data_IF_980140777825
#
_entry.id   IF_980140777825
#
_cell.length_a   1.000
_cell.length_b   1.000
_cell.length_c   1.000
_cell.angle_alpha   90.00
_cell.angle_beta   90.00
_cell.angle_gamma   90.00
#
_symmetry.space_group_name_H-M   'P 1'
#
loop_
_entity.id
_entity.type
_entity.pdbx_description
1 polymer ?
#
# COMPACT_ATOMS: atom_id res chain seq x y z
N UNK A 1 -8.80 -1.66 -21.71
CA UNK A 1 -9.41 -1.72 -20.20
C UNK A 1 -11.25 -1.62 -20.83
N UNK A 2 -11.75 -2.77 -19.77
CA UNK A 2 -13.63 -2.68 -20.56
C UNK A 2 -13.72 -1.21 -19.78
N UNK A 3 -14.79 -0.13 -20.75
CA UNK A 3 -15.73 0.84 -20.43
C UNK A 3 -16.08 0.44 -18.92
N UNK A 4 -15.83 1.95 -17.83
CA UNK A 4 -16.86 1.92 -17.06
C UNK A 4 -16.07 1.77 -14.69
N UNK A 5 -14.55 1.15 -15.20
CA UNK A 5 -13.96 0.70 -13.96
C UNK A 5 -12.75 1.55 -13.56
N UNK A 6 -12.82 2.35 -12.80
CA UNK A 6 -11.62 3.27 -12.12
C UNK A 6 -10.47 2.56 -11.92
N UNK A 7 -9.56 3.01 -11.68
CA UNK A 7 -8.25 2.11 -10.83
C UNK A 7 -8.07 2.63 -9.34
N UNK A 8 -8.95 3.16 -8.62
CA UNK A 8 -9.51 3.23 -7.62
C UNK A 8 -10.14 2.02 -7.05
N UNK A 9 -11.12 1.65 -7.87
CA UNK A 9 -12.11 0.88 -7.74
C UNK A 9 -11.59 -0.59 -7.74
N UNK A 10 -10.53 -0.57 -9.03
CA UNK A 10 -9.82 -1.90 -8.27
C UNK A 10 -9.03 -2.13 -7.38
N UNK A 11 -8.42 -1.21 -7.08
CA UNK A 11 -7.71 -0.95 -5.75
C UNK A 11 -8.64 -1.30 -4.46
N UNK A 12 -9.34 -0.66 -4.60
CA UNK A 12 -10.72 -0.66 -2.98
C UNK A 12 -10.74 -2.14 -3.29
N UNK A 13 -11.29 -3.35 -4.66
CA UNK A 13 -11.54 -4.79 -4.44
C UNK A 13 -10.46 -5.64 -3.99
N UNK A 14 -9.67 -4.67 -4.28
CA UNK A 14 -8.48 -5.86 -3.84
C UNK A 14 -8.16 -5.55 -2.05
N UNK A 15 -8.15 -4.26 -1.65
CA UNK A 15 -8.06 -4.09 -0.57
C UNK A 15 -9.58 -4.86 -0.13
N UNK A 16 -10.34 -4.83 -0.14
CA UNK A 16 -11.45 -5.73 0.27
C UNK A 16 -11.44 -7.25 0.78
N UNK A 17 -10.76 -7.80 -0.34
CA UNK A 17 -10.20 -8.76 -0.68
C UNK A 17 -9.16 -9.56 0.21
N UNK A 18 -8.26 -8.36 0.53
CA UNK A 18 -7.39 -8.97 1.39
C UNK A 18 -8.03 -8.93 3.36
N UNK A 19 -8.78 -7.89 3.07
CA UNK A 19 -9.67 -7.74 4.41
C UNK A 19 -10.53 -8.89 4.93
N UNK A 20 -10.67 -9.85 3.88
CA UNK A 20 -11.63 -11.05 3.94
C UNK A 20 -10.48 -12.15 4.66
N UNK A 21 -9.70 -12.48 3.97
CA UNK A 21 -8.24 -12.98 4.24
C UNK A 21 -7.67 -12.90 5.46
N UNK A 22 -7.73 -11.77 5.67
CA UNK A 22 -6.89 -11.39 7.15
C UNK A 22 -8.17 -11.41 8.29
N UNK A 23 -9.57 -11.64 8.24
CA UNK A 23 -10.29 -11.96 9.00
C UNK A 23 -10.75 -13.30 8.58
N UNK A 24 -10.60 -14.07 8.17
CA UNK A 24 -10.42 -15.58 8.18
C UNK A 24 -9.07 -15.89 8.75
N UNK A 25 -8.00 -15.42 8.76
CA UNK A 25 -7.03 -15.49 9.42
C UNK A 25 -6.75 -15.38 11.09
N UNK A 26 -7.67 -14.13 11.15
CA UNK A 26 -7.42 -13.51 12.31
C UNK A 26 -8.73 -14.33 13.24
N UNK A 27 -9.49 -14.71 12.50
CA UNK A 27 -11.33 -14.74 13.19
C UNK A 27 -11.34 -16.35 13.36
N UNK A 28 -10.89 -16.73 12.26
CA UNK A 28 -11.66 -17.87 11.27
C UNK A 28 -12.58 -17.42 10.86
N UNK A 29 -13.19 -16.54 10.30
CA UNK A 29 -14.57 -16.36 9.61
C UNK A 29 -14.55 -15.22 8.72
N UNK A 30 -14.59 -15.10 7.25
CA UNK A 30 -14.61 -14.36 6.01
C UNK A 30 -15.58 -13.13 6.49
N UNK A 31 -16.72 -13.59 7.14
CA UNK A 31 -17.63 -12.42 7.01
C UNK A 31 -17.39 -11.07 8.23
N UNK A 32 -16.55 -11.39 9.08
CA UNK A 32 -15.85 -10.30 9.75
C UNK A 32 -14.93 -9.40 9.35
N UNK A 33 -14.69 -9.43 8.21
CA UNK A 33 -13.92 -8.54 7.27
C UNK A 33 -14.54 -6.95 7.42
N UNK A 34 -15.61 -6.68 7.97
CA UNK A 34 -15.71 -5.27 8.02
C UNK A 34 -15.24 -5.14 10.19
N UNK A 35 -14.58 -5.90 10.36
CA UNK A 35 -14.28 -5.74 12.02
C UNK A 35 -12.27 -5.32 11.64
N UNK A 36 -11.87 -5.26 10.07
CA UNK A 36 -10.66 -4.87 9.86
C UNK A 36 -10.58 -3.80 9.50
N UNK A 37 -9.69 -2.71 10.22
CA UNK A 37 -9.79 -1.37 9.68
C UNK A 37 -8.57 -1.38 8.92
N UNK A 38 -8.68 -0.27 8.03
CA UNK A 38 -7.56 -0.09 6.77
C UNK A 38 -7.16 1.92 7.15
N UNK A 39 -5.79 2.37 7.44
CA UNK A 39 -5.53 3.18 6.89
C UNK A 39 -5.14 2.99 5.49
N UNK A 40 -5.43 4.23 4.75
CA UNK A 40 -4.88 4.51 2.94
C UNK A 40 -4.77 6.00 3.34
N UNK A 41 -3.19 6.09 2.68
CA UNK A 41 -2.29 7.51 2.76
C UNK A 41 -3.10 8.07 1.83
N UNK A 42 -4.15 8.02 0.47
CA UNK A 42 -4.46 9.01 0.26
C UNK A 42 -6.22 9.46 0.37
N UNK A 43 -6.46 8.47 1.16
CA UNK A 43 -7.93 8.45 1.95
C UNK A 43 -7.87 9.32 3.16
N UNK A 44 -6.77 9.32 3.94
CA UNK A 44 -6.87 9.90 5.14
C UNK A 44 -6.21 11.11 5.54
N UNK A 45 -5.10 11.46 4.20
CA UNK A 45 -4.24 12.60 3.94
C UNK A 45 -5.09 13.72 3.32
N UNK A 46 -5.45 14.80 3.41
CA UNK A 46 -6.31 15.38 3.10
C UNK A 46 -5.43 16.18 1.98
N UNK A 47 -5.97 15.53 0.68
CA UNK A 47 -4.88 16.28 -0.67
C UNK A 47 -5.39 17.47 -0.90
N UNK A 48 -6.16 18.23 -0.90
CA UNK A 48 -6.36 19.87 -0.78
C UNK A 48 -6.11 20.95 0.31
N UNK A 49 -5.43 20.74 0.95
CA UNK A 49 -5.16 21.38 2.15
C UNK A 49 -3.57 21.07 2.39
N UNK A 50 -2.64 22.10 1.91
CA UNK A 50 -1.36 21.54 2.08
C UNK A 50 -0.26 21.68 3.30
N UNK A 51 -1.00 22.71 4.27
CA UNK A 51 -0.53 22.93 5.56
C UNK A 51 -1.15 21.37 6.40
N UNK A 52 -2.76 21.16 6.35
CA UNK A 52 -3.38 19.74 7.07
C UNK A 52 -2.42 18.84 6.11
N UNK A 53 -2.28 18.49 4.81
CA UNK A 53 -1.28 17.62 4.22
C UNK A 53 0.19 17.53 5.08
N UNK A 54 1.05 18.82 5.17
CA UNK A 54 1.80 18.88 5.65
C UNK A 54 1.81 18.36 7.29
N UNK A 55 0.85 19.14 7.91
CA UNK A 55 1.06 18.09 9.11
C UNK A 55 0.61 16.52 9.72
N UNK A 56 -0.38 16.33 8.94
CA UNK A 56 -0.23 15.28 8.60
C UNK A 56 0.39 14.13 8.07
N UNK A 57 1.61 14.46 7.41
CA UNK A 57 2.95 13.82 6.65
C UNK A 57 4.19 13.67 7.70
N UNK A 58 4.12 14.81 8.73
CA UNK A 58 5.09 15.01 9.92
C UNK A 58 4.25 13.82 10.90
N UNK A 59 2.83 13.67 10.94
CA UNK A 59 2.74 12.53 12.09
C UNK A 59 2.75 10.89 11.26
N UNK A 60 3.50 10.88 9.87
CA UNK A 60 3.39 9.77 9.37
C UNK A 60 3.74 8.58 9.92
N UNK A 61 5.30 8.20 10.81
CA UNK A 61 5.95 8.05 11.05
C UNK A 61 5.71 7.67 12.19
N UNK A 62 4.67 8.20 13.22
CA UNK A 62 3.82 7.73 14.36
C UNK A 62 2.61 7.04 14.14
N UNK A 63 2.16 6.97 12.95
CA UNK A 63 0.81 6.08 12.52
C UNK A 63 1.50 5.15 11.93
N UNK A 64 2.80 4.97 11.20
CA UNK A 64 3.15 3.33 11.28
C UNK A 64 3.91 2.88 12.08
N UNK A 65 3.81 3.33 13.09
CA UNK A 65 4.91 2.72 14.42
C UNK A 65 3.57 2.14 15.09
N UNK A 66 2.33 2.72 14.82
CA UNK A 66 1.28 2.23 15.48
C UNK A 66 0.34 1.12 15.11
N UNK A 67 0.84 0.62 13.69
CA UNK A 67 0.18 0.14 12.94
C UNK A 67 0.47 -1.83 13.40
N UNK A 68 -0.61 -2.63 13.11
CA UNK A 68 -0.16 -3.74 13.43
C UNK A 68 0.40 -4.59 12.21
N UNK A 69 0.00 -4.16 10.96
CA UNK A 69 0.65 -4.95 9.95
C UNK A 69 0.26 -3.97 9.32
N UNK A 70 1.38 -4.57 7.86
CA UNK A 70 1.72 -3.66 6.77
C UNK A 70 0.85 -4.58 5.31
N UNK A 71 0.00 -4.10 4.96
CA UNK A 71 -0.45 -4.81 3.15
C UNK A 71 -0.24 -3.99 2.65
N UNK A 72 0.71 -4.25 1.52
CA UNK A 72 1.40 -4.35 0.00
C UNK A 72 0.72 -4.13 -0.92
N UNK A 73 0.00 -4.10 -1.65
CA UNK A 73 -0.31 -4.05 -3.20
C UNK A 73 0.96 -3.78 -4.26
N UNK A 74 1.79 -4.71 -4.79
CA UNK A 74 2.94 -5.47 -5.36
C UNK A 74 2.43 -4.99 -6.67
N UNK A 75 2.58 -3.29 -7.53
CA UNK A 75 2.47 -3.52 -9.05
C UNK A 75 3.93 -3.40 -9.64
N UNK A 76 4.31 -3.72 -10.87
CA UNK A 76 6.00 -4.04 -11.18
C UNK A 76 6.03 -2.80 -11.30
N UNK A 77 5.32 -1.43 -10.94
CA UNK A 77 6.46 -0.20 -10.54
C UNK A 77 6.19 0.14 -9.29
N UNK A 78 6.08 -0.67 -8.28
CA UNK A 78 5.83 -0.19 -7.21
C UNK A 78 7.29 0.04 -6.49
N UNK A 79 8.39 -0.64 -6.83
CA UNK A 79 10.00 -0.08 -6.63
C UNK A 79 10.26 1.32 -7.28
N UNK A 80 9.81 1.37 -7.67
CA UNK A 80 10.29 2.90 -8.36
C UNK A 80 9.83 3.88 -7.72
N UNK A 81 9.09 3.79 -7.01
CA UNK A 81 8.84 4.92 -5.48
C UNK A 81 9.45 4.76 -4.35
N UNK A 82 10.26 5.30 -4.23
CA UNK A 82 10.93 5.95 -2.91
C UNK A 82 9.75 6.05 -1.71
N UNK A 83 8.85 7.16 -1.99
CA UNK A 83 7.85 7.30 -0.74
C UNK A 83 7.23 5.65 -0.12
N UNK A 84 6.85 4.56 -1.18
CA UNK A 84 6.53 3.07 -0.54
C UNK A 84 7.71 2.61 -0.04
N UNK A 85 8.96 2.77 -0.59
CA UNK A 85 9.58 1.79 0.41
C UNK A 85 10.08 2.30 1.69
N UNK A 86 9.95 3.86 1.63
CA UNK A 86 10.11 4.70 2.78
C UNK A 86 9.50 3.93 4.01
N UNK A 87 8.04 4.27 3.91
CA UNK A 87 7.08 3.32 4.74
C UNK A 87 7.47 1.98 4.79
N UNK A 88 8.09 1.18 4.61
CA UNK A 88 8.87 0.01 4.68
C UNK A 88 9.39 0.19 5.74
N UNK A 89 10.13 0.85 5.22
CA UNK A 89 11.43 1.26 6.43
C UNK A 89 11.07 1.81 7.84
N UNK A 90 10.13 2.24 7.57
CA UNK A 90 9.45 3.11 9.10
C UNK A 90 8.99 1.78 9.61
N UNK A 91 8.06 1.19 8.95
CA UNK A 91 7.25 -0.11 9.51
C UNK A 91 8.12 -1.15 10.14
N UNK A 92 9.58 -1.36 9.63
CA UNK A 92 10.33 -2.25 9.83
C UNK A 92 11.16 -2.10 11.31
N UNK A 93 11.33 -0.62 11.36
CA UNK A 93 11.85 -0.43 12.54
C UNK A 93 11.36 -1.02 13.69
N UNK A 94 9.87 -0.33 13.50
CA UNK A 94 9.00 -0.90 15.30
C UNK A 94 8.64 -2.19 14.89
N UNK A 95 8.56 -3.32 13.41
CA UNK A 95 7.18 -4.00 13.54
C UNK A 95 8.37 -5.13 12.90
N UNK A 96 7.93 -6.47 12.95
CA UNK A 96 8.43 -7.70 12.57
C UNK A 96 8.41 -8.03 11.03
N UNK A 97 8.99 -7.96 10.02
CA UNK A 97 8.52 -8.41 8.29
C UNK A 97 7.63 -9.45 8.24
N UNK A 98 7.61 -10.52 10.01
CA UNK A 98 6.33 -11.09 9.24
C UNK A 98 5.02 -10.71 9.68
N UNK A 99 5.02 -9.16 10.01
CA UNK A 99 3.32 -8.26 9.68
C UNK A 99 3.42 -7.91 8.50
N UNK A 100 4.36 -8.20 7.36
CA UNK A 100 4.17 -7.22 6.01
C UNK A 100 3.47 -8.52 5.32
N UNK A 101 2.00 -7.86 4.40
CA UNK A 101 1.41 -8.64 3.94
C UNK A 101 1.53 -8.60 2.10
N UNK A 102 2.21 -9.28 1.71
CA UNK A 102 2.18 -8.84 0.06
C UNK A 102 1.15 -9.68 -0.82
N UNK A 103 0.54 -8.73 -1.56
CA UNK A 103 -0.54 -8.84 -2.29
C UNK A 103 -0.16 -8.36 -3.84
N UNK A 104 -0.03 -8.90 -4.59
CA UNK A 104 -0.08 -8.85 -6.13
C UNK A 104 -1.56 -8.04 -6.86
N UNK A 105 -1.06 -7.10 -7.35
CA UNK A 105 -1.78 -6.11 -8.34
C UNK A 105 -2.57 -6.47 -9.06
N UNK A 106 -4.01 -6.34 -9.36
CA UNK A 106 -4.44 -6.91 -10.31
C UNK A 106 -4.66 -7.04 -11.61
N UNK A 107 -3.46 -6.17 -12.03
CA UNK A 107 -3.25 -5.68 -13.33
C UNK A 107 -1.70 -7.24 -13.57
N UNK A 108 -1.33 -7.85 -12.56
CA UNK A 108 -0.04 -8.71 -12.93
C UNK A 108 -0.90 -9.77 -13.61
N UNK A 109 -0.55 -10.19 -14.51
CA UNK A 109 -1.01 -11.13 -15.10
C UNK A 109 -0.03 -11.91 -15.99
N UNK A 110 -0.34 -13.19 -16.35
CA UNK A 110 1.16 -13.97 -16.94
C UNK A 110 2.24 -13.03 -18.26
N UNK A 111 1.84 -11.86 -18.50
CA UNK A 111 2.54 -11.50 -19.38
C UNK A 111 2.90 -10.00 -18.88
N UNK A 112 2.63 -9.36 -17.54
CA UNK A 112 3.17 -8.73 -16.69
C UNK A 112 4.10 -9.44 -15.57
N UNK A 113 3.68 -10.20 -15.19
CA UNK A 113 4.27 -11.39 -14.63
C UNK A 113 6.26 -11.07 -14.41
N UNK A 114 6.72 -11.09 -15.50
CA UNK A 114 8.44 -11.03 -16.03
C UNK A 114 8.73 -9.75 -15.66
N UNK A 115 7.84 -8.05 -15.73
CA UNK A 115 7.90 -6.82 -15.42
C UNK A 115 8.20 -6.78 -13.59
N UNK A 116 6.74 -7.58 -13.16
CA UNK A 116 7.07 -7.86 -11.65
C UNK A 116 8.35 -8.64 -11.02
N UNK A 117 8.80 -9.40 -11.59
CA UNK A 117 10.03 -10.08 -10.86
C UNK A 117 10.93 -9.61 -11.52
N UNK A 118 11.39 -8.86 -12.52
CA UNK A 118 12.30 -8.01 -12.43
C UNK A 118 13.01 -6.77 -12.24
N UNK A 119 11.14 -6.00 -11.56
CA UNK A 119 11.36 -5.17 -10.78
C UNK A 119 11.57 -5.25 -8.99
N UNK A 120 11.24 -6.40 -8.84
CA UNK A 120 11.47 -6.82 -7.75
C UNK A 120 13.48 -7.30 -7.60
N UNK A 121 13.80 -8.59 -8.49
CA UNK A 121 15.33 -8.96 -8.73
C UNK A 121 16.14 -7.62 -8.80
N UNK A 122 15.83 -6.47 -9.73
CA UNK A 122 16.44 -5.59 -10.22
C UNK A 122 16.66 -4.38 -8.90
N UNK A 123 15.67 -4.26 -8.29
CA UNK A 123 15.50 -3.30 -6.91
C UNK A 123 16.77 -2.46 -6.47
N UNK A 124 17.21 -1.28 -5.95
CA UNK A 124 17.54 -0.68 -6.05
C UNK A 124 17.26 0.88 -5.18
N UNK A 125 17.61 0.78 -4.17
CA UNK A 125 17.47 2.39 -3.49
C UNK A 125 17.22 3.43 -4.44
N UNK A 126 18.52 3.59 -4.68
CA UNK A 126 19.40 4.28 -5.57
C UNK A 126 18.31 4.93 -6.80
N UNK A 127 18.24 4.14 -7.31
CA UNK A 127 17.02 4.39 -8.58
C UNK A 127 15.34 4.36 -8.17
N UNK A 128 15.46 4.26 -6.95
CA UNK A 128 13.88 4.87 -6.58
C UNK A 128 13.61 6.46 -6.38
N UNK A 129 12.63 6.97 -7.69
CA UNK A 129 12.06 8.31 -7.84
C UNK A 129 11.36 8.95 -6.48
N UNK A 130 11.75 9.94 -6.18
CA UNK A 130 10.73 10.93 -5.19
C UNK A 130 10.05 11.50 -6.64
N UNK A 131 8.80 11.25 -6.09
CA UNK A 131 7.16 11.89 -7.28
C UNK A 131 7.34 13.16 -6.30
N UNK A 132 8.39 14.32 -6.71
CA UNK A 132 8.30 15.92 -6.38
C UNK A 132 6.75 16.58 -6.59
N UNK A 133 6.56 15.79 -7.52
CA UNK A 133 4.79 16.00 -8.03
C UNK A 133 3.64 15.80 -6.96
N UNK A 134 3.59 16.34 -5.66
CA UNK A 134 2.52 16.38 -5.34
C UNK A 134 1.25 15.27 -5.19
N UNK A 135 1.33 14.08 -4.90
CA UNK A 135 0.81 13.17 -4.04
C UNK A 135 -0.66 13.00 -5.20
N UNK A 136 -0.45 12.61 -6.37
CA UNK A 136 -1.41 12.36 -7.25
C UNK A 136 -1.92 11.33 -7.74
N UNK A 137 -0.73 10.49 -7.51
CA UNK A 137 -0.81 9.24 -8.08
C UNK A 137 -0.37 7.91 -7.51
N UNK A 138 0.21 8.00 -5.76
CA UNK A 138 0.43 6.65 -5.33
C UNK A 138 -0.71 6.50 -3.89
N UNK A 139 -1.27 5.32 -4.16
CA UNK A 139 -1.86 4.51 -3.14
C UNK A 139 -0.58 3.67 -2.68
N UNK A 140 -0.41 3.57 -1.16
CA UNK A 140 0.07 3.12 -0.20
C UNK A 140 -0.73 2.77 0.93
N UNK A 141 -0.64 1.67 1.24
CA UNK A 141 -1.47 1.43 2.02
C UNK A 141 -0.78 0.63 3.81
N UNK A 142 -1.24 1.26 4.58
CA UNK A 142 -0.43 0.94 5.79
C UNK A 142 -1.48 0.92 7.18
N UNK A 143 -1.66 -0.09 7.96
CA UNK A 143 -2.62 -0.75 8.95
C UNK A 143 -2.43 -0.51 10.36
N UNK A 144 -2.78 0.18 10.69
CA UNK A 144 -3.51 0.31 12.39
C UNK A 144 -3.69 -1.35 12.79
#
# INVERSE_FOLDING_TARGET
MGEGCSYSAIKASEICNVAKDLAALDFGDYSRWPEIHFWVDKCCIPQAHPELMTWCLDLLEEFIALSDRLVVILSWSYFDRLWCVYEWVCFLIHNKASSIFLCVDAFVRSRTLPLLLESVKNFSLANCKCSLVVLRSTFCFLFC
#
